data_IF_937919053326
#
_entry.id   IF_937919053326
#
_cell.length_a   1.000
_cell.length_b   1.000
_cell.length_c   1.000
_cell.angle_alpha   90.00
_cell.angle_beta   90.00
_cell.angle_gamma   90.00
#
_symmetry.space_group_name_H-M   'P 1'
#
loop_
_entity.id
_entity.type
_entity.pdbx_description
1 polymer ?
#
# COMPACT_ATOMS: atom_id res chain seq x y z
N UNK A 1 0.09 14.31 5.06
CA UNK A 1 1.12 14.05 3.85
C UNK A 1 1.41 14.62 2.71
N UNK A 2 -0.16 14.66 1.84
CA UNK A 2 -0.39 15.32 0.83
C UNK A 2 0.20 14.78 -0.35
N UNK A 3 0.42 13.22 -0.34
CA UNK A 3 0.63 12.57 -1.50
C UNK A 3 -0.45 12.44 -2.72
N UNK A 4 -0.02 12.86 -3.89
CA UNK A 4 -1.35 13.09 -5.03
C UNK A 4 -1.96 10.75 -5.46
N UNK A 5 -2.55 10.71 -4.52
CA UNK A 5 -2.58 9.16 -4.97
C UNK A 5 -4.00 8.99 -6.09
N UNK A 6 -4.09 8.30 -6.73
CA UNK A 6 -4.98 8.26 -8.10
C UNK A 6 -6.03 7.48 -7.19
N UNK A 7 -6.04 6.95 -6.30
CA UNK A 7 -8.03 6.42 -5.78
C UNK A 7 -7.06 5.69 -4.13
N UNK A 8 -7.98 5.92 -3.50
CA UNK A 8 -7.66 5.27 -1.65
C UNK A 8 -8.07 3.98 -1.89
N UNK A 9 -7.07 3.04 -1.30
CA UNK A 9 -6.81 1.51 -1.34
C UNK A 9 -6.91 1.17 -0.28
N UNK A 10 -8.40 0.26 0.07
CA UNK A 10 -8.28 -0.89 1.45
C UNK A 10 -8.16 -2.38 1.04
N UNK A 11 -8.21 -3.39 1.87
CA UNK A 11 -7.43 -4.36 1.71
C UNK A 11 -8.31 -5.25 2.81
N UNK A 12 -8.78 -6.87 2.73
CA UNK A 12 -9.53 -7.18 3.59
C UNK A 12 -8.79 -8.27 3.86
N UNK A 13 -8.55 -9.02 4.99
CA UNK A 13 -8.53 -10.30 5.52
C UNK A 13 -9.90 -11.59 5.67
N UNK A 14 -9.70 -12.68 4.58
CA UNK A 14 -11.25 -13.70 4.52
C UNK A 14 -10.28 -14.76 5.08
N UNK A 15 -11.46 -15.34 5.66
CA UNK A 15 -11.48 -16.65 6.07
C UNK A 15 -12.62 -18.32 5.30
N UNK A 16 -12.07 -19.12 5.34
CA UNK A 16 -12.70 -20.49 4.70
C UNK A 16 -13.22 -21.70 5.65
N UNK A 17 -13.72 -21.91 6.19
CA UNK A 17 -14.22 -23.65 6.73
C UNK A 17 -14.83 -24.35 6.08
N UNK A 18 -14.49 -25.54 5.76
CA UNK A 18 -14.98 -26.50 5.45
C UNK A 18 -15.00 -27.48 6.44
N UNK A 19 -16.35 -28.43 6.55
CA UNK A 19 -16.78 -29.29 6.43
C UNK A 19 -17.63 -30.47 6.06
N UNK A 20 -17.70 -31.26 6.59
CA UNK A 20 -18.29 -32.93 5.89
C UNK A 20 -19.83 -32.94 6.39
N UNK A 21 -20.71 -32.48 5.80
CA UNK A 21 -22.56 -32.09 6.42
C UNK A 21 -22.80 -33.28 5.69
N UNK A 22 -23.68 -34.20 6.24
CA UNK A 22 -24.62 -35.23 5.21
C UNK A 22 -23.52 -35.62 4.06
N UNK A 23 -22.62 -35.94 4.24
CA UNK A 23 -21.79 -36.58 2.87
C UNK A 23 -21.05 -35.74 2.01
N UNK A 24 -21.45 -34.25 2.47
CA UNK A 24 -21.13 -33.86 1.51
C UNK A 24 -20.11 -32.32 2.22
N UNK A 25 -19.10 -31.75 1.32
CA UNK A 25 -18.42 -31.08 1.50
C UNK A 25 -18.82 -29.48 1.42
N UNK A 26 -18.86 -29.10 3.14
CA UNK A 26 -19.89 -27.17 2.95
C UNK A 26 -18.66 -26.23 3.17
N UNK A 27 -18.72 -25.33 2.52
CA UNK A 27 -17.83 -24.19 2.99
C UNK A 27 -18.45 -23.27 3.22
N UNK A 28 -17.83 -22.41 4.00
CA UNK A 28 -18.22 -21.00 4.39
C UNK A 28 -17.36 -20.08 4.52
N UNK A 29 -17.40 -18.82 4.07
CA UNK A 29 -16.77 -18.02 3.92
C UNK A 29 -16.27 -16.78 5.02
N UNK A 30 -15.08 -16.53 5.96
CA UNK A 30 -15.42 -15.67 6.78
C UNK A 30 -14.98 -14.20 6.32
N UNK A 31 -15.23 -13.32 6.37
CA UNK A 31 -14.89 -11.64 6.59
C UNK A 31 -13.97 -10.88 7.56
N UNK A 32 -12.94 -10.63 7.45
CA UNK A 32 -12.57 -9.73 8.81
C UNK A 32 -11.41 -10.91 9.63
N UNK A 33 -10.90 -11.71 9.06
CA UNK A 33 -10.80 -12.67 10.58
C UNK A 33 -9.96 -12.49 10.99
N UNK A 34 -10.16 -12.86 12.28
CA UNK A 34 -9.62 -12.94 13.60
C UNK A 34 -8.35 -13.84 13.51
N UNK A 35 -7.40 -13.75 14.35
CA UNK A 35 -6.14 -14.75 14.28
C UNK A 35 -6.55 -15.93 14.74
N UNK A 36 -7.46 -16.30 15.40
CA UNK A 36 -7.81 -17.75 16.15
C UNK A 36 -8.65 -18.59 14.34
N UNK A 37 -9.33 -17.58 13.65
CA UNK A 37 -10.22 -17.92 12.30
C UNK A 37 -9.55 -18.43 11.47
N UNK A 38 -7.69 -17.45 11.71
CA UNK A 38 -6.99 -17.77 10.10
C UNK A 38 -6.23 -19.09 10.63
N UNK A 39 -5.83 -19.39 12.63
CA UNK A 39 -4.98 -20.46 13.00
C UNK A 39 -6.55 -21.97 12.61
N UNK A 40 -7.81 -21.80 13.07
CA UNK A 40 -8.16 -23.07 12.87
C UNK A 40 -8.55 -23.26 11.25
N UNK A 41 -8.81 -21.93 10.83
CA UNK A 41 -9.47 -22.26 9.68
C UNK A 41 -8.83 -22.75 8.55
N UNK A 42 -9.33 -23.30 7.14
CA UNK A 42 -9.05 -24.14 5.98
C UNK A 42 -8.72 -23.00 4.70
N UNK A 43 -8.38 -21.64 5.09
CA UNK A 43 -7.93 -20.67 3.98
C UNK A 43 -7.26 -19.15 4.79
N UNK A 44 -6.85 -18.63 4.24
CA UNK A 44 -6.87 -17.15 4.80
C UNK A 44 -6.58 -16.44 3.41
N UNK A 45 -7.09 -15.98 2.52
CA UNK A 45 -7.11 -14.87 1.52
C UNK A 45 -6.92 -13.84 1.91
N UNK A 46 -5.94 -12.33 1.25
CA UNK A 46 -6.45 -11.37 1.43
C UNK A 46 -5.91 -10.86 0.00
N UNK A 47 -6.98 -9.83 0.00
CA UNK A 47 -7.36 -9.00 -0.78
C UNK A 47 -7.10 -7.32 -0.93
N UNK A 48 -6.70 -6.50 -1.69
CA UNK A 48 -6.27 -4.81 -1.59
C UNK A 48 -7.02 -4.77 -2.98
N UNK A 49 -7.67 -3.66 -2.80
CA UNK A 49 -7.60 -2.75 -4.20
C UNK A 49 -8.49 -1.76 -3.87
N UNK A 50 -8.60 -1.02 -4.75
CA UNK A 50 -9.33 0.54 -5.02
C UNK A 50 -10.82 -0.09 -5.01
N UNK A 51 -11.86 0.82 -5.53
CA UNK A 51 -13.29 0.80 -5.37
C UNK A 51 -13.40 0.16 -7.43
N UNK A 52 -12.21 0.18 -8.04
CA UNK A 52 -12.58 -0.27 -9.75
C UNK A 52 -12.00 -1.35 -9.64
N UNK A 53 -10.67 -1.98 -8.82
CA UNK A 53 -10.03 -3.09 -9.42
C UNK A 53 -8.95 -3.60 -8.03
N UNK A 54 -8.60 -4.51 -7.91
CA UNK A 54 -7.73 -5.33 -7.09
C UNK A 54 -6.46 -4.50 -7.81
N UNK A 55 -5.46 -4.56 -6.63
CA UNK A 55 -4.59 -4.18 -6.80
C UNK A 55 -3.43 -5.02 -6.36
N UNK A 56 -4.08 -5.97 -5.48
CA UNK A 56 -2.88 -7.32 -4.66
C UNK A 56 -3.95 -8.48 -4.50
N UNK A 57 -3.82 -9.28 -4.15
CA UNK A 57 -4.17 -10.59 -3.67
C UNK A 57 -2.77 -11.73 -3.66
N UNK A 58 -3.15 -11.84 -2.09
CA UNK A 58 -2.26 -13.04 -1.18
C UNK A 58 -3.50 -14.47 -1.23
N UNK A 59 -3.57 -15.53 -1.35
CA UNK A 59 -4.14 -16.87 -1.15
C UNK A 59 -3.00 -17.80 -0.53
N UNK A 60 -3.31 -18.37 0.91
CA UNK A 60 -2.81 -19.25 1.37
C UNK A 60 -3.86 -20.00 1.82
N UNK A 61 -3.41 -21.49 1.18
CA UNK A 61 -4.74 -22.45 1.76
C UNK A 61 -3.72 -23.44 2.49
N UNK A 62 -4.69 -24.65 3.13
CA UNK A 62 -4.09 -25.52 4.21
C UNK A 62 -4.71 -26.64 3.40
N UNK A 63 -6.06 -26.60 2.30
CA UNK A 63 -6.67 -27.72 1.93
C UNK A 63 -5.54 -28.16 0.60
N UNK A 64 -5.81 -29.42 -0.03
CA UNK A 64 -5.39 -29.41 -1.41
C UNK A 64 -5.88 -29.09 -2.48
N UNK A 65 -6.93 -28.22 -2.65
CA UNK A 65 -7.95 -27.56 -3.18
C UNK A 65 -9.44 -26.73 -2.79
N UNK A 66 -9.28 -26.24 -3.95
CA UNK A 66 -10.93 -25.33 -3.58
C UNK A 66 -11.56 -25.26 -4.85
N UNK A 67 -13.26 -25.11 -4.94
CA UNK A 67 -14.02 -24.83 -5.79
C UNK A 67 -13.86 -24.15 -6.43
N UNK A 68 -13.83 -23.77 -7.37
CA UNK A 68 -13.76 -22.29 -7.77
C UNK A 68 -14.58 -21.68 -7.93
N UNK A 69 -16.07 -22.19 -7.57
CA UNK A 69 -17.51 -20.97 -7.39
C UNK A 69 -17.23 -20.90 -6.25
N UNK A 70 -16.58 -21.49 -4.94
CA UNK A 70 -16.41 -21.35 -3.41
C UNK A 70 -15.38 -19.86 -3.60
N UNK A 71 -14.21 -20.07 -4.49
CA UNK A 71 -12.89 -19.15 -4.58
C UNK A 71 -14.01 -17.58 -5.11
N UNK A 72 -14.92 -17.86 -5.89
CA UNK A 72 -15.28 -16.76 -6.90
C UNK A 72 -16.49 -15.60 -5.33
N UNK A 73 -17.40 -16.71 -5.34
CA UNK A 73 -17.78 -16.12 -3.94
C UNK A 73 -17.45 -15.27 -2.87
N UNK A 74 -15.97 -16.12 -2.20
CA UNK A 74 -15.12 -15.66 -1.26
C UNK A 74 -14.93 -13.84 -2.09
N UNK A 75 -14.08 -14.68 -3.39
CA UNK A 75 -13.71 -13.08 -3.95
C UNK A 75 -14.92 -11.74 -4.06
N UNK A 76 -16.15 -12.40 -4.31
CA UNK A 76 -17.57 -11.14 -4.11
C UNK A 76 -17.40 -10.63 -3.27
N UNK A 77 -17.62 -11.51 -2.16
CA UNK A 77 -18.12 -11.04 -0.35
C UNK A 77 -16.64 -10.16 -0.05
N UNK A 78 -15.55 -10.29 -0.27
CA UNK A 78 -14.20 -9.36 -0.20
C UNK A 78 -14.72 -8.10 -0.54
N UNK A 79 -15.09 -8.08 -1.84
CA UNK A 79 -15.13 -6.87 -2.39
C UNK A 79 -15.89 -6.16 -1.91
N UNK A 80 -17.28 -6.46 -1.81
CA UNK A 80 -18.45 -5.86 -0.71
C UNK A 80 -17.86 -5.49 0.82
N UNK A 81 -16.97 -6.01 1.56
CA UNK A 81 -16.27 -5.56 2.40
C UNK A 81 -15.47 -4.58 2.48
N UNK A 82 -14.92 -4.66 1.15
CA UNK A 82 -13.66 -3.83 0.78
C UNK A 82 -13.95 -2.33 0.70
N UNK A 83 -15.30 -2.50 -0.05
CA UNK A 83 -16.24 -1.42 -0.72
C UNK A 83 -16.74 -0.47 0.30
N UNK A 84 -16.91 -1.12 1.48
CA UNK A 84 -17.60 -0.79 2.83
C UNK A 84 -16.67 0.05 3.85
N UNK A 85 -15.27 -0.73 3.78
CA UNK A 85 -14.34 -0.22 4.23
C UNK A 85 -14.14 0.98 3.45
N UNK A 86 -13.81 1.02 2.52
CA UNK A 86 -13.55 2.57 1.65
C UNK A 86 -14.55 3.47 1.96
N UNK A 87 -15.76 3.18 2.25
CA UNK A 87 -17.02 4.65 1.95
C UNK A 87 -16.64 4.73 3.62
N UNK A 88 -16.03 4.06 4.93
CA UNK A 88 -16.14 4.47 5.92
C UNK A 88 -14.32 5.43 5.72
N UNK A 89 -13.68 4.72 5.67
CA UNK A 89 -12.58 5.72 5.16
C UNK A 89 -12.79 6.91 4.34
N UNK A 90 -13.39 7.01 3.62
CA UNK A 90 -14.04 8.79 2.74
C UNK A 90 -15.07 9.36 3.39
N UNK A 91 -15.34 8.81 4.40
CA UNK A 91 -16.09 9.80 5.58
C UNK A 91 -15.54 10.43 6.34
N UNK A 92 -13.97 10.28 6.60
CA UNK A 92 -13.10 10.62 7.68
C UNK A 92 -12.07 11.26 6.59
N UNK A 93 -11.81 11.36 5.63
CA UNK A 93 -10.86 11.52 4.32
C UNK A 93 -11.34 11.74 3.02
N UNK A 94 -11.61 13.14 2.73
CA UNK A 94 -11.89 13.47 1.21
C UNK A 94 -11.09 12.94 -0.07
N UNK A 95 -9.78 13.17 0.64
CA UNK A 95 -8.59 13.37 -0.61
C UNK A 95 -7.24 13.51 0.02
N UNK A 96 -6.43 13.69 -0.33
CA UNK A 96 -4.81 13.90 -0.34
C UNK A 96 -4.98 15.59 0.01
N UNK A 97 -4.94 16.23 0.73
CA UNK A 97 -4.58 17.15 1.83
C UNK A 97 -3.08 18.14 1.11
N UNK A 98 -2.76 19.37 1.35
CA UNK A 98 -2.12 20.06 1.12
C UNK A 98 -0.35 19.23 1.31
N UNK A 99 0.82 19.59 1.20
CA UNK A 99 1.82 18.91 1.19
C UNK A 99 2.26 19.71 2.73
N UNK A 100 2.55 19.13 4.06
CA UNK A 100 2.53 19.54 5.34
C UNK A 100 3.96 20.60 4.94
N UNK A 101 3.85 21.45 6.01
CA UNK A 101 4.99 22.20 6.23
C UNK A 101 6.43 21.90 6.52
N UNK A 102 6.13 20.69 7.39
CA UNK A 102 7.42 19.85 8.16
C UNK A 102 7.67 18.80 7.06
N UNK A 103 7.10 18.44 5.72
CA UNK A 103 7.67 17.52 5.06
C UNK A 103 8.58 17.96 4.25
N UNK A 104 9.67 17.14 3.94
CA UNK A 104 10.81 17.45 3.01
C UNK A 104 10.25 17.96 1.59
N UNK A 105 10.95 18.57 1.29
CA UNK A 105 10.73 19.68 0.02
C UNK A 105 11.79 19.79 -0.57
N UNK A 106 12.19 19.69 -2.68
CA UNK A 106 13.28 19.82 -3.05
C UNK A 106 13.07 21.74 -3.61
N UNK A 107 14.65 21.93 -3.43
CA UNK A 107 14.43 23.62 -3.23
C UNK A 107 15.52 23.44 -4.67
N UNK A 108 15.12 23.95 -5.68
CA UNK A 108 15.92 23.86 -6.77
C UNK A 108 16.44 25.70 -6.71
N UNK A 109 18.00 25.25 -6.63
CA UNK A 109 18.47 26.76 -6.76
C UNK A 109 19.48 27.06 -8.31
N UNK A 110 19.27 27.88 -9.00
CA UNK A 110 19.58 28.34 -10.19
C UNK A 110 21.40 28.40 -10.24
N UNK A 111 22.40 28.10 -10.60
CA UNK A 111 23.93 29.05 -10.66
C UNK A 111 24.47 28.97 -11.50
N UNK A 112 25.37 30.00 -11.97
CA UNK A 112 25.91 30.25 -12.89
C UNK A 112 27.17 29.04 -13.16
N UNK A 113 27.28 28.43 -14.39
CA UNK A 113 27.68 27.08 -14.87
C UNK A 113 28.89 27.37 -14.69
N UNK A 114 30.40 28.21 -14.41
CA UNK A 114 31.08 28.70 -14.06
C UNK A 114 31.20 28.47 -12.75
N UNK A 115 30.48 28.70 -11.83
CA UNK A 115 30.85 28.44 -10.43
C UNK A 115 30.07 27.22 -9.74
N UNK A 116 29.89 26.21 -10.53
CA UNK A 116 29.45 24.66 -10.17
C UNK A 116 30.76 24.40 -9.08
N UNK A 117 31.96 24.41 -9.52
CA UNK A 117 33.39 23.64 -9.37
C UNK A 117 33.60 24.71 -7.86
N UNK A 118 33.06 25.42 -7.31
CA UNK A 118 32.78 26.51 -6.59
C UNK A 118 32.36 25.50 -5.22
N UNK A 119 30.61 25.33 -5.60
CA UNK A 119 30.07 24.92 -4.87
C UNK A 119 30.28 23.17 -4.29
N UNK A 120 30.27 22.46 -5.44
CA UNK A 120 31.07 21.12 -4.91
C UNK A 120 32.47 21.37 -4.39
N UNK A 121 33.49 22.14 -4.52
CA UNK A 121 35.00 22.45 -4.12
C UNK A 121 35.58 20.98 -4.32
N UNK A 122 37.23 21.01 -3.90
CA UNK A 122 38.28 19.85 -4.38
C UNK A 122 37.39 18.69 -3.59
N UNK A 123 37.08 17.44 -4.92
CA UNK A 123 36.93 16.19 -4.18
C UNK A 123 35.14 16.48 -3.57
N UNK A 124 34.46 17.29 -3.96
CA UNK A 124 33.45 17.18 -3.13
C UNK A 124 33.43 17.58 -1.74
N UNK A 125 34.31 18.03 -1.39
CA UNK A 125 34.73 18.68 0.44
C UNK A 125 33.55 19.73 0.63
N UNK A 126 33.13 20.63 0.03
CA UNK A 126 32.23 21.75 0.30
C UNK A 126 30.92 21.30 0.29
N UNK A 127 30.27 20.35 -0.80
CA UNK A 127 28.96 19.61 -1.04
C UNK A 127 28.60 19.25 0.46
N UNK A 128 29.43 18.14 0.42
CA UNK A 128 29.52 17.31 1.76
C UNK A 128 29.08 17.84 3.11
N UNK A 129 29.65 19.00 3.15
CA UNK A 129 30.23 19.62 4.29
C UNK A 129 28.49 20.05 4.44
N UNK A 130 28.17 21.00 3.46
CA UNK A 130 26.45 21.34 3.43
C UNK A 130 25.74 20.04 3.51
N UNK A 131 25.80 18.94 3.12
CA UNK A 131 25.38 18.01 3.47
C UNK A 131 24.93 17.40 4.84
N UNK A 132 26.09 17.12 5.16
CA UNK A 132 26.10 17.07 7.03
C UNK A 132 25.77 17.99 7.88
N UNK A 133 25.80 19.01 7.49
CA UNK A 133 25.36 20.52 8.17
C UNK A 133 23.98 20.57 8.14
N UNK A 134 23.30 20.30 7.19
CA UNK A 134 22.12 20.64 6.96
C UNK A 134 21.26 19.65 7.12
N UNK A 135 22.05 18.18 6.69
CA UNK A 135 21.30 17.05 6.66
C UNK A 135 20.45 17.11 5.02
N UNK A 136 19.99 17.88 4.35
CA UNK A 136 19.98 17.94 2.68
C UNK A 136 20.85 17.03 1.98
N UNK A 137 19.88 16.22 1.13
CA UNK A 137 20.90 15.61 0.06
C UNK A 137 20.68 16.82 -1.18
N UNK A 138 21.88 16.71 -1.69
CA UNK A 138 21.97 17.93 -2.63
C UNK A 138 22.85 17.06 -4.18
N UNK A 139 22.07 17.66 -5.25
CA UNK A 139 22.34 16.90 -6.67
C UNK A 139 22.84 18.35 -7.38
N UNK A 140 23.48 18.39 -8.10
CA UNK A 140 23.84 19.46 -9.28
C UNK A 140 23.79 19.08 -10.54
N UNK A 141 22.61 20.04 -11.33
CA UNK A 141 22.96 19.37 -12.88
C UNK A 141 24.12 20.32 -13.60
N UNK A 142 24.81 19.93 -15.10
CA UNK A 142 25.76 20.46 -15.41
C UNK A 142 25.28 22.01 -15.98
N UNK A 143 23.86 22.04 -16.43
CA UNK A 143 23.45 22.93 -17.16
C UNK A 143 23.43 24.47 -15.83
N UNK A 144 23.54 24.00 -14.43
CA UNK A 144 23.92 25.40 -13.46
C UNK A 144 22.28 25.16 -12.39
#
# INVERSE_FOLDING_TARGET
AGVPLKAPVAGIAMGLISAQIDGETKYVTLTDILGAEDALGDMDFKVAGTREYVTALQLDTKLDGIPAEVLSAALSQARDARLAILDLMNQAIDGPDEMAPTAPRILTVKIPVDKIGEVIGPKGKMINQIQEDTGAEITIEDDG
#
